data_IF_955467764331
#
_entry.id   IF_955467764331
#
_cell.length_a   1.000
_cell.length_b   1.000
_cell.length_c   1.000
_cell.angle_alpha   90.00
_cell.angle_beta   90.00
_cell.angle_gamma   90.00
#
_symmetry.space_group_name_H-M   'P 1'
#
loop_
_entity.id
_entity.type
_entity.pdbx_description
1 polymer ?
#
# COMPACT_ATOMS: atom_id res chain seq x y z
N UNK A 1 -13.40 -36.84 -9.30
CA UNK A 1 -12.95 -35.55 -9.46
C UNK A 1 -11.75 -35.30 -8.06
N UNK A 2 -11.09 -36.06 -7.73
CA UNK A 2 -10.30 -35.47 -6.24
C UNK A 2 -10.33 -33.73 -6.04
N UNK A 3 -10.63 -32.99 -4.82
CA UNK A 3 -10.38 -31.88 -4.68
C UNK A 3 -9.10 -31.67 -4.60
N UNK A 4 -8.59 -30.91 -5.84
CA UNK A 4 -6.93 -30.59 -5.80
C UNK A 4 -7.20 -29.73 -4.73
N UNK A 5 -6.17 -29.56 -3.54
CA UNK A 5 -5.85 -29.20 -2.32
C UNK A 5 -5.43 -28.00 -3.06
N UNK A 6 -5.82 -26.76 -2.37
CA UNK A 6 -5.41 -25.45 -3.00
C UNK A 6 -4.31 -25.07 -2.21
N UNK A 7 -3.18 -25.17 -3.07
CA UNK A 7 -1.71 -25.03 -2.21
C UNK A 7 -1.33 -23.92 -2.25
N UNK A 8 -0.85 -23.56 -0.94
CA UNK A 8 0.06 -22.26 -0.80
C UNK A 8 1.21 -22.69 -1.82
N UNK A 9 1.42 -21.19 -2.56
CA UNK A 9 2.73 -21.02 -3.13
C UNK A 9 3.14 -19.79 -2.92
N UNK A 10 4.42 -20.21 -2.43
CA UNK A 10 5.50 -18.99 -1.86
C UNK A 10 5.56 -18.06 -3.09
N UNK A 11 5.54 -16.82 -3.12
CA UNK A 11 5.75 -15.43 -3.44
C UNK A 11 7.30 -14.76 -3.85
N UNK A 12 7.48 -14.69 -2.12
CA UNK A 12 8.92 -13.90 -1.96
C UNK A 12 8.77 -13.44 -0.60
N UNK A 13 9.79 -13.19 -0.02
CA UNK A 13 10.08 -12.60 1.05
C UNK A 13 11.10 -11.10 1.32
N UNK A 14 10.55 -10.37 2.38
CA UNK A 14 11.31 -9.41 2.85
C UNK A 14 11.80 -9.66 3.75
N UNK A 15 12.43 -8.38 4.61
CA UNK A 15 13.41 -8.76 5.83
C UNK A 15 12.62 -9.27 6.78
N UNK A 16 11.57 -8.88 7.21
CA UNK A 16 10.00 -8.90 8.22
C UNK A 16 8.82 -9.58 7.82
N UNK A 17 8.63 -9.70 6.73
CA UNK A 17 7.36 -10.57 6.22
C UNK A 17 7.80 -11.34 4.92
N UNK A 18 6.95 -12.70 4.88
CA UNK A 18 7.03 -13.83 3.36
C UNK A 18 5.37 -13.26 3.06
N UNK A 19 5.32 -13.56 1.89
CA UNK A 19 4.14 -13.57 0.94
C UNK A 19 3.91 -14.63 0.27
N UNK A 20 2.90 -15.28 0.33
CA UNK A 20 2.14 -16.55 -0.72
C UNK A 20 1.24 -16.24 -1.16
N UNK A 21 0.62 -16.82 -1.93
CA UNK A 21 -0.90 -17.08 -2.62
C UNK A 21 -1.42 -18.11 -2.60
N UNK A 22 -2.77 -18.80 -2.60
CA UNK A 22 -3.01 -19.88 -2.88
C UNK A 22 -4.03 -19.58 -4.24
N UNK A 23 -4.97 -20.40 -4.92
CA UNK A 23 -5.44 -20.18 -5.87
C UNK A 23 -6.84 -18.70 -5.96
N UNK A 24 -6.82 -18.60 -4.60
CA UNK A 24 -8.23 -17.68 -3.74
C UNK A 24 -7.65 -16.39 -3.49
N UNK A 25 -6.57 -16.73 -2.52
CA UNK A 25 -5.81 -15.55 -1.71
C UNK A 25 -4.61 -15.36 -1.43
N UNK A 26 -4.30 -14.20 -1.29
CA UNK A 26 -2.85 -13.94 -1.07
C UNK A 26 -2.62 -13.77 0.48
N UNK A 27 -1.42 -14.37 0.71
CA UNK A 27 -1.06 -14.09 2.45
C UNK A 27 0.15 -13.72 2.42
N UNK A 28 0.20 -13.27 3.76
CA UNK A 28 1.01 -12.03 4.08
C UNK A 28 1.48 -12.46 5.92
N UNK A 29 2.51 -13.43 6.09
CA UNK A 29 2.59 -13.65 7.35
C UNK A 29 4.14 -12.63 8.30
N UNK A 30 4.15 -11.99 9.24
CA UNK A 30 5.25 -12.09 10.21
C UNK A 30 6.17 -13.32 9.92
N UNK A 31 7.46 -12.97 9.38
CA UNK A 31 8.53 -13.31 9.86
C UNK A 31 9.23 -13.81 11.18
N UNK A 32 9.20 -15.16 11.74
CA UNK A 32 9.92 -15.56 12.95
C UNK A 32 10.88 -14.97 13.14
N UNK A 33 12.38 -14.69 11.89
CA UNK A 33 13.64 -14.13 12.54
C UNK A 33 13.01 -12.51 12.19
N UNK A 34 12.41 -11.64 11.97
CA UNK A 34 12.11 -11.04 11.28
C UNK A 34 13.30 -9.90 12.43
N UNK A 35 14.14 -8.50 11.82
CA UNK A 35 14.63 -7.82 12.76
C UNK A 35 13.90 -6.56 12.20
N UNK A 36 14.24 -5.44 13.28
CA UNK A 36 14.46 -4.04 13.59
C UNK A 36 13.16 -3.03 12.22
N UNK A 37 11.85 -3.72 12.27
CA UNK A 37 10.97 -2.97 11.58
C UNK A 37 10.22 -2.52 12.91
N UNK A 38 10.08 -0.74 13.02
CA UNK A 38 9.60 -0.58 14.03
C UNK A 38 7.99 -0.76 13.44
N UNK A 39 7.23 -1.09 15.00
CA UNK A 39 5.41 -1.21 14.64
C UNK A 39 5.01 -2.55 14.26
N UNK A 40 6.02 -3.88 13.96
CA UNK A 40 5.41 -4.83 12.53
C UNK A 40 4.18 -5.42 12.92
N UNK A 41 4.21 -5.46 14.50
CA UNK A 41 2.36 -5.66 14.48
C UNK A 41 1.39 -4.67 14.61
N UNK A 42 1.49 -3.80 14.92
CA UNK A 42 1.02 -2.66 14.86
C UNK A 42 0.41 -2.40 13.16
N UNK A 43 1.60 -2.87 12.61
CA UNK A 43 1.98 -2.37 10.92
C UNK A 43 0.52 -3.66 10.44
N UNK A 44 0.44 -4.23 10.67
CA UNK A 44 -0.33 -5.50 10.04
C UNK A 44 -1.93 -5.16 10.95
N UNK A 45 -2.09 -4.69 11.96
CA UNK A 45 -3.57 -4.06 12.73
C UNK A 45 -3.77 -2.62 12.32
N UNK A 46 -3.21 -2.11 11.52
CA UNK A 46 -3.35 -1.18 10.34
C UNK A 46 -3.77 -1.03 9.27
N UNK A 47 -3.12 -2.31 8.46
CA UNK A 47 -3.55 -2.81 7.49
C UNK A 47 -4.69 -3.28 7.53
N UNK A 48 -4.98 -4.18 7.62
CA UNK A 48 -6.81 -4.65 8.25
C UNK A 48 -7.42 -4.04 8.83
N UNK A 49 -7.46 -2.88 9.37
CA UNK A 49 -8.50 -2.14 9.73
C UNK A 49 -8.21 -0.83 8.26
N UNK A 50 -7.45 -0.62 7.65
CA UNK A 50 -7.68 -0.01 6.94
C UNK A 50 -8.53 -0.62 5.94
N UNK A 51 -7.52 -1.96 4.83
CA UNK A 51 -8.73 -2.46 4.27
C UNK A 51 -10.46 -2.55 4.89
N UNK A 52 -10.83 -2.72 5.68
CA UNK A 52 -12.05 -2.67 5.94
C UNK A 52 -12.73 -1.41 5.82
N UNK A 53 -11.92 -0.51 6.60
CA UNK A 53 -12.55 0.95 5.96
C UNK A 53 -12.60 1.23 4.80
N UNK A 54 -11.80 1.44 3.81
CA UNK A 54 -11.83 1.33 2.44
C UNK A 54 -13.02 0.94 2.01
N UNK A 55 -12.44 -0.48 1.71
CA UNK A 55 -13.93 -1.00 1.14
C UNK A 55 -15.08 -1.27 1.64
N UNK A 56 -15.61 -0.20 3.02
CA UNK A 56 -16.90 -0.22 3.62
C UNK A 56 -17.06 1.37 2.95
N UNK A 57 -16.43 2.31 3.34
CA UNK A 57 -16.43 3.71 2.99
C UNK A 57 -16.08 4.44 1.48
N UNK A 58 -15.57 3.74 0.69
CA UNK A 58 -15.43 4.21 -0.44
C UNK A 58 -15.27 3.22 -1.82
N UNK A 59 -15.19 4.03 -2.89
CA UNK A 59 -15.02 2.98 -4.18
C UNK A 59 -13.91 2.63 -4.62
N UNK A 60 -12.66 2.83 -3.69
CA UNK A 60 -11.23 2.47 -3.63
C UNK A 60 -11.14 1.18 -4.04
N UNK A 61 -10.75 0.95 -5.26
CA UNK A 61 -10.49 -1.11 -5.28
C UNK A 61 -9.79 -1.08 -4.26
N UNK A 62 -9.59 -1.73 -3.05
CA UNK A 62 -8.94 -2.54 -2.42
C UNK A 62 -9.05 -4.08 -2.24
N UNK A 63 -8.14 -4.96 -1.88
CA UNK A 63 -8.06 -6.42 -1.78
C UNK A 63 -9.59 -6.95 -0.72
N UNK A 64 -10.46 -7.68 -0.73
CA UNK A 64 -11.25 -7.74 0.23
C UNK A 64 -10.18 -9.10 1.22
N UNK A 65 -10.83 -8.14 2.54
CA UNK A 65 -9.81 -8.66 3.44
C UNK A 65 -10.68 -10.35 4.02
N UNK A 66 -9.98 -10.82 3.95
CA UNK A 66 -10.43 -12.60 4.89
C UNK A 66 -10.25 -12.88 6.34
N UNK A 67 -9.33 -12.69 6.10
CA UNK A 67 -8.64 -12.95 7.82
C UNK A 67 -7.44 -11.92 8.01
N UNK A 68 -7.49 -11.38 9.43
CA UNK A 68 -5.99 -11.53 9.85
C UNK A 68 -6.07 -11.49 11.23
N UNK A 69 -4.86 -11.52 12.15
CA UNK A 69 -4.65 -12.04 13.26
C UNK A 69 -2.82 -12.64 13.64
N UNK A 70 -3.16 -13.29 14.55
CA UNK A 70 -1.65 -13.97 15.29
C UNK A 70 -1.66 -15.42 15.27
N UNK A 71 -1.11 -16.32 14.75
CA UNK A 71 -1.03 -17.69 14.87
C UNK A 71 -0.58 -18.04 16.59
N UNK A 72 -0.64 -19.06 16.20
CA UNK A 72 -0.41 -20.19 17.82
C UNK A 72 1.12 -19.50 18.34
N UNK A 73 2.07 -19.31 17.26
CA UNK A 73 3.80 -18.62 17.92
C UNK A 73 3.63 -17.02 18.34
N UNK A 74 2.49 -16.29 17.51
CA UNK A 74 1.92 -15.04 17.79
C UNK A 74 2.38 -14.74 16.95
N UNK A 75 2.99 -14.72 16.02
CA UNK A 75 3.18 -14.19 14.72
C UNK A 75 1.68 -13.51 14.01
N UNK A 76 1.72 -12.94 13.16
CA UNK A 76 0.60 -11.69 12.46
C UNK A 76 0.92 -12.39 11.29
N UNK A 77 -0.49 -12.61 11.02
CA UNK A 77 -0.61 -12.82 9.32
C UNK A 77 -2.29 -11.88 9.12
N UNK A 78 -1.91 -12.00 7.83
CA UNK A 78 -3.22 -10.97 6.88
C UNK A 78 -3.71 -11.85 5.20
N UNK A 79 -4.60 -11.94 5.37
CA UNK A 79 -4.86 -13.00 4.10
C UNK A 79 -6.06 -12.08 3.54
N UNK A 80 -5.87 -11.62 2.12
CA UNK A 80 -6.49 -11.44 1.39
C UNK A 80 -7.06 -11.97 0.17
N UNK A 81 -8.09 -11.72 -0.65
CA UNK A 81 -8.50 -12.20 -1.94
C UNK A 81 -7.24 -12.04 -3.00
N UNK A 82 -7.00 -12.81 -3.60
CA UNK A 82 -5.86 -12.94 -4.39
C UNK A 82 -6.59 -12.38 -6.27
N UNK A 83 -5.83 -11.06 -6.23
CA UNK A 83 -6.32 -10.32 -7.45
C UNK A 83 -5.64 -11.46 -8.79
N UNK A 84 -6.70 -11.79 -9.19
CA UNK A 84 -6.26 -12.62 -10.61
C UNK A 84 -5.86 -11.65 -12.00
N UNK A 85 -5.15 -12.13 -12.80
CA UNK A 85 -4.97 -11.60 -14.16
C UNK A 85 -4.36 -9.93 -13.64
N UNK A 86 -3.12 -9.60 -12.56
CA UNK A 86 -2.89 -8.69 -12.31
C UNK A 86 -1.12 -8.52 -12.20
N UNK A 87 -0.65 -7.57 -12.02
CA UNK A 87 1.03 -7.22 -12.10
C UNK A 87 0.97 -5.96 -11.35
N UNK A 88 2.09 -6.32 -10.85
CA UNK A 88 2.63 -4.71 -9.79
C UNK A 88 2.82 -3.81 -10.90
N UNK A 89 2.69 -2.20 -10.56
CA UNK A 89 2.48 -1.45 -11.55
C UNK A 89 4.00 -1.09 -11.86
N UNK A 90 4.62 -1.11 -10.86
CA UNK A 90 6.53 -0.99 -11.96
C UNK A 90 7.21 -1.97 -12.32
N UNK A 91 6.31 -3.37 -12.21
CA UNK A 91 6.90 -4.57 -13.34
C UNK A 91 5.36 -4.13 -14.56
N UNK A 92 5.00 -3.54 -14.86
CA UNK A 92 3.36 -3.98 -15.70
C UNK A 92 4.29 -3.52 -17.27
N UNK A 93 4.90 -2.34 -16.99
CA UNK A 93 5.87 -2.31 -18.47
C UNK A 93 7.11 -3.23 -18.95
N UNK A 94 7.63 -4.22 -18.14
CA UNK A 94 8.62 -4.98 -18.00
C UNK A 94 8.49 -5.40 -19.44
N UNK A 95 7.04 -5.72 -20.11
CA UNK A 95 6.87 -6.35 -21.21
C UNK A 95 5.84 -6.03 -21.79
N UNK A 96 5.52 -5.89 -23.26
CA UNK A 96 4.29 -5.31 -23.66
C UNK A 96 3.27 -6.28 -23.45
N UNK A 97 2.35 -5.72 -22.89
CA UNK A 97 1.14 -6.18 -22.25
C UNK A 97 -0.20 -5.78 -23.75
N UNK A 98 0.04 -5.41 -24.54
CA UNK A 98 -0.37 -5.24 -25.91
C UNK A 98 0.30 -5.47 -27.31
N UNK A 99 0.82 -6.63 -27.60
CA UNK A 99 1.35 -7.04 -28.28
C UNK A 99 1.19 -6.56 -30.03
N UNK A 100 -0.33 -6.94 -30.05
CA UNK A 100 -1.43 -6.85 -31.39
C UNK A 100 -1.01 -5.40 -31.71
N UNK A 101 -1.18 -4.59 -30.65
CA UNK A 101 -0.85 -3.17 -31.18
C UNK A 101 0.10 -2.74 -31.08
N UNK A 102 1.31 -2.63 -30.38
CA UNK A 102 1.98 -2.47 -29.89
C UNK A 102 3.51 -2.97 -31.12
N UNK A 103 3.18 -3.13 -32.41
CA UNK A 103 3.73 -3.81 -33.34
C UNK A 103 5.10 -3.88 -33.23
N UNK A 104 6.31 -3.07 -32.57
CA UNK A 104 7.65 -3.00 -32.68
C UNK A 104 7.80 -3.61 -31.29
N UNK A 105 7.56 -3.96 -30.04
CA UNK A 105 7.78 -4.55 -29.27
C UNK A 105 8.40 -6.03 -28.83
N UNK A 106 9.34 -6.30 -28.83
CA UNK A 106 10.11 -7.45 -28.97
C UNK A 106 9.22 -8.18 -27.20
N UNK A 107 9.25 -9.60 -27.30
CA UNK A 107 8.71 -10.06 -26.47
C UNK A 107 9.19 -10.25 -25.24
N UNK A 108 9.03 -9.90 -23.84
CA UNK A 108 10.20 -10.04 -22.88
C UNK A 108 10.82 -8.71 -22.55
N UNK A 109 10.66 -7.97 -23.60
CA UNK A 109 11.45 -6.19 -23.66
C UNK A 109 10.52 -5.46 -22.93
N UNK A 110 10.68 -4.41 -22.16
CA UNK A 110 10.26 -3.42 -21.55
C UNK A 110 9.78 -2.38 -22.80
N UNK A 111 8.70 -2.08 -22.54
CA UNK A 111 7.50 -1.56 -23.59
C UNK A 111 7.19 0.18 -23.06
N UNK A 112 8.08 0.58 -23.88
CA UNK A 112 7.45 2.27 -23.56
C UNK A 112 6.03 2.94 -23.50
N UNK A 113 5.69 2.05 -24.54
CA UNK A 113 4.00 2.12 -25.09
C UNK A 113 3.12 1.55 -23.66
N UNK A 114 3.34 0.75 -23.43
CA UNK A 114 2.80 0.22 -21.99
C UNK A 114 3.15 1.09 -20.69
N UNK A 115 4.28 1.58 -20.19
CA UNK A 115 4.91 2.56 -19.25
C UNK A 115 3.70 3.53 -19.54
N UNK A 116 3.66 4.71 -20.67
CA UNK A 116 2.77 5.40 -21.19
C UNK A 116 1.38 5.40 -20.54
N UNK A 117 1.00 4.42 -21.25
CA UNK A 117 0.00 4.37 -20.42
C UNK A 117 -0.36 3.95 -18.85
N UNK A 118 -0.08 2.57 -18.44
CA UNK A 118 0.41 2.71 -16.96
C UNK A 118 0.67 3.93 -16.35
N UNK A 119 1.17 4.57 -16.36
CA UNK A 119 1.90 6.17 -16.02
C UNK A 119 0.26 7.18 -15.90
N UNK A 120 -0.66 7.38 -17.20
CA UNK A 120 -1.71 7.97 -17.19
C UNK A 120 -2.48 7.51 -16.15
N UNK A 121 -2.57 5.55 -16.68
CA UNK A 121 -3.74 5.29 -15.63
C UNK A 121 -3.56 5.49 -14.01
N UNK A 122 -1.98 5.23 -13.64
CA UNK A 122 -2.18 5.55 -12.40
C UNK A 122 -2.38 6.83 -11.98
N UNK A 123 -1.82 7.85 -12.41
CA UNK A 123 -2.06 9.24 -12.23
C UNK A 123 -3.64 9.75 -12.08
N UNK A 124 -4.34 8.92 -13.53
CA UNK A 124 -5.72 9.18 -13.38
C UNK A 124 -6.48 8.58 -12.17
N UNK A 125 -5.91 7.31 -11.73
CA UNK A 125 -6.79 6.63 -10.66
C UNK A 125 -6.67 7.36 -9.55
N UNK A 126 -5.09 8.03 -8.91
CA UNK A 126 -4.81 8.25 -7.77
C UNK A 126 -5.54 10.08 -7.67
N UNK A 127 -5.49 10.70 -8.58
CA UNK A 127 -6.27 12.26 -8.41
C UNK A 127 -7.65 12.06 -8.70
N UNK A 128 -8.42 11.33 -9.44
CA UNK A 128 -9.20 11.16 -9.53
C UNK A 128 -10.57 10.44 -8.75
N UNK A 129 -9.87 9.47 -7.84
CA UNK A 129 -10.65 8.62 -7.40
C UNK A 129 -10.04 8.43 -6.00
N UNK A 130 -9.03 7.92 -5.84
CA UNK A 130 -8.07 7.46 -4.38
C UNK A 130 -7.93 9.31 -3.68
N UNK A 131 -7.39 10.40 -4.01
CA UNK A 131 -7.10 11.91 -3.14
C UNK A 131 -8.45 12.06 -3.09
N UNK A 132 -9.39 12.30 -3.29
CA UNK A 132 -10.74 12.94 -3.24
C UNK A 132 -11.35 11.79 -2.32
N UNK A 133 -11.61 10.90 -2.40
CA UNK A 133 -12.36 9.93 -1.26
C UNK A 133 -11.56 10.01 -0.06
N UNK A 134 -9.95 9.17 -0.06
CA UNK A 134 -9.22 9.60 1.43
C UNK A 134 -9.34 11.07 1.90
N UNK A 135 -9.09 12.28 1.06
CA UNK A 135 -9.33 13.32 1.41
C UNK A 135 -11.23 13.52 2.08
N UNK A 136 -12.09 12.68 1.82
CA UNK A 136 -13.32 12.87 2.23
C UNK A 136 -13.32 11.53 3.62
N UNK A 137 -12.28 11.07 3.53
CA UNK A 137 -12.70 10.61 5.51
C UNK A 137 -11.91 11.43 6.34
N UNK A 138 -12.21 11.62 7.23
CA UNK A 138 -12.22 12.51 8.45
C UNK A 138 -12.33 12.12 9.84
N UNK A 139 -11.46 12.41 10.49
CA UNK A 139 -11.19 11.90 11.68
C UNK A 139 -10.89 13.22 12.96
N UNK A 140 -11.54 13.41 14.27
CA UNK A 140 -10.93 14.02 15.03
C UNK A 140 -9.93 13.22 15.87
N UNK A 141 -9.28 12.45 15.91
CA UNK A 141 -7.93 11.66 16.09
C UNK A 141 -7.22 11.90 14.88
N UNK A 142 -5.59 11.59 15.20
CA UNK A 142 -4.71 10.80 14.39
C UNK A 142 -4.63 9.42 14.80
N UNK A 143 -3.74 8.62 13.46
CA UNK A 143 -4.09 7.32 13.89
C UNK A 143 -4.99 6.78 13.65
N UNK A 144 -5.08 5.43 13.58
CA UNK A 144 -6.20 4.28 13.08
C UNK A 144 -6.31 3.42 14.14
N UNK A 145 -7.35 3.32 14.59
CA UNK A 145 -7.42 2.60 15.98
C UNK A 145 -6.55 2.83 17.03
N UNK A 146 -6.53 3.90 17.28
CA UNK A 146 -5.49 4.45 18.50
C UNK A 146 -3.96 4.51 17.90
N UNK A 147 -3.58 3.74 16.80
CA UNK A 147 -2.44 3.75 16.67
C UNK A 147 -1.83 4.60 15.37
N UNK A 148 -0.92 5.24 15.97
CA UNK A 148 0.37 6.05 14.76
C UNK A 148 1.23 5.74 14.27
N UNK A 149 1.11 5.37 13.29
CA UNK A 149 2.88 5.02 12.73
C UNK A 149 2.68 5.92 11.30
N UNK A 150 4.30 6.99 11.91
CA UNK A 150 4.42 7.62 10.88
C UNK A 150 4.63 7.38 9.50
N UNK A 151 4.62 8.06 8.26
CA UNK A 151 5.18 7.73 6.96
C UNK A 151 7.25 7.43 6.94
N UNK A 152 7.19 6.92 6.04
CA UNK A 152 8.77 6.45 6.55
C UNK A 152 9.99 7.22 6.38
N UNK A 153 9.73 8.27 6.04
CA UNK A 153 10.47 9.15 5.46
C UNK A 153 10.73 10.51 6.48
N UNK A 154 9.24 9.98 7.63
CA UNK A 154 9.70 10.75 8.61
C UNK A 154 10.14 9.76 9.59
N UNK A 155 9.93 8.52 9.84
CA UNK A 155 10.33 7.53 11.17
C UNK A 155 11.92 7.53 10.88
N UNK A 156 12.56 7.20 9.86
CA UNK A 156 13.52 7.40 9.23
C UNK A 156 14.84 8.78 10.18
N UNK A 157 13.90 9.33 10.13
CA UNK A 157 14.77 10.72 10.68
C UNK A 157 13.88 10.94 12.13
N UNK A 158 13.44 10.33 12.80
CA UNK A 158 12.95 10.76 13.99
C UNK A 158 12.58 9.21 14.60
N UNK A 159 13.35 8.41 15.11
CA UNK A 159 13.39 6.86 15.79
C UNK A 159 12.50 6.72 16.88
N UNK A 160 11.62 7.96 17.14
CA UNK A 160 10.83 7.49 18.65
C UNK A 160 9.98 6.07 18.64
N UNK A 161 9.80 5.48 19.88
CA UNK A 161 9.05 4.48 19.60
C UNK A 161 7.75 4.75 19.57
N UNK A 162 6.93 5.67 19.81
CA UNK A 162 5.84 6.21 20.16
C UNK A 162 5.60 7.68 19.84
N UNK A 163 4.34 7.51 18.53
CA UNK A 163 3.65 8.69 18.25
C UNK A 163 2.46 9.07 18.68
N UNK A 164 2.48 10.39 19.50
CA UNK A 164 1.13 10.72 20.34
C UNK A 164 -0.16 10.59 19.50
N UNK A 165 -1.52 10.11 19.54
CA UNK A 165 -2.48 10.29 19.15
C UNK A 165 -2.73 11.75 19.58
N UNK A 166 -2.90 12.80 18.19
CA UNK A 166 -3.59 14.20 18.37
C UNK A 166 -5.02 14.24 18.07
N UNK A 167 -5.75 15.23 18.89
CA UNK A 167 -6.88 15.64 18.77
C UNK A 167 -7.52 16.76 18.13
N UNK A 168 -7.86 17.30 17.56
CA UNK A 168 -8.77 18.21 16.94
C UNK A 168 -10.18 18.59 16.98
N UNK A 169 -10.98 19.58 17.22
CA UNK A 169 -12.11 20.02 17.71
C UNK A 169 -13.31 20.12 16.51
N UNK A 170 -12.19 19.87 14.84
CA UNK A 170 -12.92 19.99 13.67
C UNK A 170 -13.03 18.96 12.64
N UNK A 171 -12.60 17.75 13.66
CA UNK A 171 -12.08 16.32 12.21
C UNK A 171 -11.67 17.02 11.05
N UNK A 172 -10.16 17.87 11.44
CA UNK A 172 -9.69 17.88 10.44
C UNK A 172 -8.48 16.92 9.37
N UNK A 173 -8.18 15.88 10.18
CA UNK A 173 -7.08 15.06 9.84
C UNK A 173 -8.01 14.18 8.41
N UNK A 174 -7.40 13.69 7.96
CA UNK A 174 -7.63 13.18 6.21
C UNK A 174 -7.26 11.70 6.71
N UNK A 175 -7.65 10.57 6.12
CA UNK A 175 -7.13 9.20 6.03
C UNK A 175 -6.16 9.56 4.82
N UNK A 176 -4.29 8.97 5.60
CA UNK A 176 -3.53 9.17 4.61
C UNK A 176 -3.10 7.60 4.37
N UNK A 177 -2.58 7.80 3.38
CA UNK A 177 -1.31 6.08 2.86
C UNK A 177 -0.44 5.95 2.80
N UNK A 178 0.55 7.27 3.01
CA UNK A 178 1.47 7.54 2.79
C UNK A 178 3.08 6.59 2.23
N UNK A 179 2.30 5.59 1.53
CA UNK A 179 2.70 5.11 0.59
C UNK A 179 2.21 4.85 -1.09
N UNK A 180 1.49 6.14 -1.41
CA UNK A 180 1.17 6.04 -2.38
C UNK A 180 2.39 5.79 -3.49
N UNK A 181 2.45 5.18 -4.14
CA UNK A 181 3.57 4.76 -5.43
C UNK A 181 3.12 3.75 -6.12
N UNK A 182 3.52 3.12 -7.52
CA UNK A 182 3.21 2.65 -8.39
C UNK A 182 3.17 1.36 -8.17
N UNK A 183 4.66 0.75 -7.44
CA UNK A 183 4.71 -0.53 -7.11
C UNK A 183 3.15 -0.72 -5.89
N UNK A 184 2.61 -0.18 -5.43
CA UNK A 184 1.03 -0.43 -4.19
C UNK A 184 0.05 -0.53 -5.42
N UNK A 185 0.23 -0.09 -6.09
CA UNK A 185 -0.96 -0.63 -7.12
C UNK A 185 -0.88 -1.76 -8.53
N UNK A 186 -1.96 -3.08 -8.31
CA UNK A 186 -1.97 -4.09 -9.28
C UNK A 186 -2.76 -3.79 -10.44
N UNK A 187 -2.25 -3.81 -11.88
CA UNK A 187 -2.82 -3.81 -12.93
C UNK A 187 -3.01 -4.47 -13.46
N UNK A 188 -4.54 -4.66 -14.27
CA UNK A 188 -4.62 -5.73 -15.69
C UNK A 188 -3.71 -5.99 -16.23
N UNK A 189 -3.11 -7.25 -16.58
CA UNK A 189 -2.22 -7.66 -17.70
C UNK A 189 -2.54 -7.56 -18.96
N UNK A 190 -3.95 -7.19 -18.89
CA UNK A 190 -4.83 -7.21 -20.79
C UNK A 190 -5.04 -5.68 -20.97
N UNK A 191 -5.33 -4.67 -19.96
CA UNK A 191 -5.95 -3.76 -20.21
C UNK A 191 -4.79 -2.72 -19.68
N UNK A 192 -4.38 -2.85 -18.88
CA UNK A 192 -3.52 -2.05 -17.87
C UNK A 192 -4.51 -0.90 -16.99
N UNK A 193 -5.54 -1.69 -16.73
CA UNK A 193 -6.16 -0.59 -16.07
C UNK A 193 -5.70 -1.18 -14.33
N UNK A 194 -5.93 -0.16 -13.92
CA UNK A 194 -5.90 -0.53 -11.91
C UNK A 194 -6.82 -1.32 -11.38
N UNK A 195 -6.50 -2.77 -11.21
CA UNK A 195 -7.67 -3.53 -10.95
C UNK A 195 -7.64 -3.07 -8.79
N UNK A 196 -6.42 -2.77 -7.82
CA UNK A 196 -6.68 -2.42 -6.92
C UNK A 196 -5.20 -1.74 -6.49
N UNK A 197 -5.43 -1.04 -5.21
CA UNK A 197 -4.32 -0.76 -4.21
C UNK A 197 -4.04 -1.50 -3.40
N UNK A 198 -2.47 -1.40 -2.50
CA UNK A 198 -1.95 -2.22 -1.83
C UNK A 198 -0.95 -1.63 -1.07
N UNK A 199 -1.08 -2.89 0.65
CA UNK A 199 0.25 -2.17 1.31
C UNK A 199 -0.26 -0.96 2.05
N UNK A 200 -1.74 -1.37 2.91
CA UNK A 200 -2.17 0.18 3.76
C UNK A 200 -1.38 0.06 5.26
N UNK A 201 -0.23 -0.90 5.54
CA UNK A 201 0.45 -0.98 6.81
C UNK A 201 0.62 0.67 7.49
N UNK A 202 0.52 1.47 6.43
CA UNK A 202 1.01 2.79 6.58
C UNK A 202 -0.25 3.73 7.04
N UNK A 203 -0.88 3.15 6.94
CA UNK A 203 -2.36 4.26 6.67
C UNK A 203 -2.84 4.63 7.74
N UNK A 204 -3.89 5.62 7.95
CA UNK A 204 -3.83 6.48 9.39
C UNK A 204 -4.97 7.91 9.17
N UNK A 205 -4.88 8.39 9.93
CA UNK A 205 -5.58 9.87 10.01
C UNK A 205 -4.59 10.97 10.04
N UNK A 206 -4.74 11.59 9.47
CA UNK A 206 -3.51 12.69 9.68
C UNK A 206 -3.54 14.54 9.05
N UNK A 207 -2.67 14.91 9.25
CA UNK A 207 -2.69 15.97 9.03
C UNK A 207 -2.88 16.27 7.05
N UNK A 208 -4.14 16.80 6.48
CA UNK A 208 -3.60 16.63 5.09
C UNK A 208 -2.22 16.84 4.42
N UNK A 209 -1.64 17.92 4.89
CA UNK A 209 -0.21 17.79 4.35
C UNK A 209 0.60 16.92 4.06
N UNK A 210 0.45 15.84 4.89
CA UNK A 210 1.62 14.57 4.97
C UNK A 210 1.40 13.80 4.13
N UNK A 211 -0.11 13.55 3.46
CA UNK A 211 -0.31 12.88 1.95
C UNK A 211 0.47 13.32 0.83
N UNK A 212 1.54 12.54 0.29
CA UNK A 212 2.05 12.54 -0.76
C UNK A 212 1.52 11.35 -1.82
N UNK A 213 2.09 11.82 -2.98
CA UNK A 213 1.72 10.63 -4.40
C UNK A 213 3.17 10.98 -5.35
N UNK A 214 3.83 9.96 -5.26
CA UNK A 214 5.17 9.91 -5.78
C UNK A 214 4.91 8.78 -6.99
N UNK A 215 5.37 9.33 -8.03
CA UNK A 215 4.99 8.08 -9.17
C UNK A 215 6.10 6.42 -9.22
N UNK A 216 6.89 7.07 -8.63
CA UNK A 216 8.26 5.97 -8.59
C UNK A 216 9.13 6.08 -7.19
N UNK A 217 9.89 5.00 -7.16
CA UNK A 217 10.37 4.67 -6.06
C UNK A 217 11.76 6.04 -5.88
N UNK A 218 12.08 6.36 -7.09
CA UNK A 218 13.20 8.19 -7.28
C UNK A 218 12.54 9.06 -6.60
N UNK A 219 11.34 9.41 -7.04
CA UNK A 219 10.39 10.58 -7.00
C UNK A 219 9.64 10.10 -5.16
N UNK A 220 9.91 9.54 -4.50
CA UNK A 220 9.22 8.60 -3.26
C UNK A 220 10.89 9.01 -2.37
N UNK A 221 11.98 8.62 -2.73
CA UNK A 221 13.40 8.95 -2.45
C UNK A 221 13.43 10.51 -1.59
N UNK A 222 13.22 11.63 -2.82
CA UNK A 222 13.24 12.91 -2.65
C UNK A 222 12.31 13.31 -1.53
N UNK A 223 11.40 12.58 -0.60
CA UNK A 223 10.51 13.08 -0.14
C UNK A 223 12.21 12.72 1.57
N UNK A 224 12.98 11.59 1.52
CA UNK A 224 13.75 11.24 2.74
C UNK A 224 14.80 12.76 2.26
N UNK A 225 15.22 13.12 0.99
CA UNK A 225 16.27 13.85 1.33
C UNK A 225 15.48 15.53 1.68
N UNK A 226 14.48 15.95 1.39
CA UNK A 226 13.74 17.22 1.62
C UNK A 226 14.23 17.29 3.32
N UNK A 227 14.95 17.75 4.02
CA UNK A 227 14.82 17.60 5.50
C UNK A 227 13.77 19.06 5.92
N UNK A 228 13.16 19.82 5.21
CA UNK A 228 12.76 20.86 5.99
C UNK A 228 11.09 20.78 5.54
N UNK A 229 10.60 19.62 4.49
CA UNK A 229 9.83 18.59 4.46
C UNK A 229 9.80 17.64 5.99
N UNK A 230 10.75 16.90 6.10
CA UNK A 230 10.70 16.06 6.73
C UNK A 230 10.59 16.55 8.84
N UNK A 231 10.98 17.38 8.69
CA UNK A 231 11.04 18.12 10.33
C UNK A 231 9.31 18.92 10.14
N UNK A 232 8.96 19.41 9.49
CA UNK A 232 7.42 20.38 8.81
C UNK A 232 6.65 19.07 9.46
N UNK A 233 6.50 17.63 8.52
CA UNK A 233 6.51 16.56 8.91
C UNK A 233 6.27 15.94 10.59
N UNK A 234 7.58 15.97 10.90
CA UNK A 234 7.73 15.18 12.41
C UNK A 234 6.79 16.48 13.28
N UNK A 235 6.90 17.99 13.54
CA UNK A 235 6.09 18.62 14.32
C UNK A 235 4.65 18.16 13.84
N UNK A 236 3.91 18.47 12.70
CA UNK A 236 2.69 17.93 12.44
C UNK A 236 1.91 16.98 12.87
N UNK A 237 3.00 15.55 12.97
CA UNK A 237 2.55 14.19 13.50
C UNK A 237 2.88 14.46 15.30
N UNK A 238 4.08 14.69 15.53
CA UNK A 238 4.59 14.81 17.05
C UNK A 238 3.99 15.68 18.29
N UNK A 239 2.85 16.55 17.08
CA UNK A 239 2.06 17.99 18.47
C UNK A 239 3.04 18.77 18.68
#
# INVERSE_FOLDING_TARGET
>A
MEPQLDREVFLFRSEAKSYSKTTTTFIKRELPDAVGLPWLKERFTVEAAALRLLSEKTSIPVPRLIAAGQDEDGLCYLVTEYIHGSVRGDMAALECRMPQLHLSSQAGSPCAVCEGIVRANANQFVRKQVLPQLRSLKSETTGLGGIVIPPRWVSESDTRETWPVLSSRQADFVFCHHDLVLHNMLFCTQTLDVLALVDMEECGFFPPEVQQWKYDRAGQFELYENMDLVQKHIQLIGG
#
